data_IF_135350172643
#
_entry.id   IF_135350172643
#
_cell.length_a   1.000
_cell.length_b   1.000
_cell.length_c   1.000
_cell.angle_alpha   90.00
_cell.angle_beta   90.00
_cell.angle_gamma   90.00
#
_symmetry.space_group_name_H-M   'P 1'
#
loop_
_entity.id
_entity.type
_entity.pdbx_description
1 polymer ?
#
# COMPACT_ATOMS: atom_id res chain seq x y z
N UNK A 1 32.99 14.03 47.24
CA UNK A 1 31.58 14.71 46.82
C UNK A 1 31.15 15.16 45.44
N UNK A 2 32.10 15.90 45.29
CA UNK A 2 32.15 16.91 43.84
C UNK A 2 32.02 15.76 43.00
N UNK A 3 32.39 14.77 42.28
CA UNK A 3 32.60 13.77 41.27
C UNK A 3 30.89 12.79 41.63
N UNK A 4 30.09 13.07 42.78
CA UNK A 4 28.80 12.53 42.38
C UNK A 4 27.65 13.77 42.12
N UNK A 5 27.91 14.93 42.28
CA UNK A 5 27.19 16.15 41.72
C UNK A 5 27.39 16.18 40.50
N UNK A 6 28.49 16.24 39.97
CA UNK A 6 28.44 15.98 38.16
C UNK A 6 27.59 14.68 37.45
N UNK A 7 28.19 13.62 38.23
CA UNK A 7 27.31 12.94 37.63
C UNK A 7 25.77 12.63 37.60
N UNK A 8 25.13 12.99 39.18
CA UNK A 8 23.67 13.70 38.46
C UNK A 8 23.14 14.46 37.97
N UNK A 9 24.18 15.80 37.71
CA UNK A 9 23.80 16.26 36.98
C UNK A 9 23.90 16.21 35.82
N UNK A 10 24.58 15.22 35.30
CA UNK A 10 24.31 14.79 33.23
C UNK A 10 23.44 13.93 33.40
N UNK A 11 23.23 12.93 34.29
CA UNK A 11 22.25 12.20 34.39
C UNK A 11 20.52 12.99 34.09
N UNK A 12 20.90 14.29 35.13
CA UNK A 12 18.92 15.09 34.74
C UNK A 12 19.41 15.91 33.62
N UNK A 13 20.34 16.31 32.74
CA UNK A 13 20.23 16.77 31.67
C UNK A 13 19.94 15.51 30.24
N UNK A 14 20.31 14.39 30.15
CA UNK A 14 19.83 14.00 29.68
C UNK A 14 18.27 12.87 29.88
N UNK A 15 17.80 13.13 30.51
CA UNK A 15 16.44 12.87 30.79
C UNK A 15 15.63 13.72 30.40
N UNK A 16 15.88 14.71 30.71
CA UNK A 16 15.00 16.26 30.30
C UNK A 16 14.72 16.48 28.82
N UNK A 17 16.12 16.34 28.31
CA UNK A 17 15.57 16.66 26.88
C UNK A 17 14.73 15.57 25.77
N UNK A 18 15.15 13.69 26.67
CA UNK A 18 14.30 12.91 25.85
C UNK A 18 13.00 13.20 25.26
N UNK A 19 12.39 13.73 26.54
CA UNK A 19 10.58 13.78 26.65
C UNK A 19 10.69 15.00 25.13
N UNK A 20 11.02 15.91 25.19
CA UNK A 20 10.78 17.41 24.02
C UNK A 20 11.31 16.97 22.66
N UNK A 21 12.35 15.64 22.93
CA UNK A 21 12.83 14.85 21.36
C UNK A 21 11.73 13.55 21.20
N UNK A 22 11.11 13.28 21.87
CA UNK A 22 9.90 12.40 21.57
C UNK A 22 9.06 12.83 20.91
N UNK A 23 8.24 14.34 21.19
CA UNK A 23 7.37 14.23 20.30
C UNK A 23 7.58 15.04 19.41
N UNK A 24 8.68 15.38 19.07
CA UNK A 24 9.08 15.66 17.67
C UNK A 24 9.22 14.98 16.93
N UNK A 25 9.93 13.57 17.00
CA UNK A 25 9.94 12.59 16.77
C UNK A 25 8.89 11.84 16.02
N UNK A 26 7.93 12.07 16.76
CA UNK A 26 5.99 11.03 16.74
C UNK A 26 5.56 12.39 15.59
N UNK A 27 5.80 13.61 15.86
CA UNK A 27 5.57 14.44 14.63
C UNK A 27 5.84 14.34 13.07
N UNK A 28 7.19 14.19 13.41
CA UNK A 28 8.08 13.68 12.07
C UNK A 28 7.41 12.47 11.67
N UNK A 29 7.43 11.11 12.29
CA UNK A 29 6.83 9.73 12.09
C UNK A 29 5.48 10.07 11.50
N UNK A 30 4.42 10.39 11.85
CA UNK A 30 3.32 10.58 11.65
C UNK A 30 2.68 11.48 10.65
N UNK A 31 3.49 12.18 10.27
CA UNK A 31 4.04 13.38 8.86
C UNK A 31 4.32 12.45 7.66
N UNK A 32 5.54 11.71 7.79
CA UNK A 32 6.25 10.34 6.78
C UNK A 32 5.25 9.85 6.27
N UNK A 33 3.98 9.09 7.30
CA UNK A 33 3.54 7.83 7.02
C UNK A 33 2.47 8.73 6.65
N UNK A 34 1.71 9.35 6.70
CA UNK A 34 0.69 10.79 5.91
C UNK A 34 0.52 10.46 4.28
N UNK A 35 2.03 10.62 4.26
CA UNK A 35 2.87 10.77 2.83
C UNK A 35 2.36 9.31 1.67
N UNK A 36 2.54 8.54 2.84
CA UNK A 36 2.70 7.49 2.40
C UNK A 36 1.73 6.09 2.20
N UNK A 37 0.48 7.07 2.91
CA UNK A 37 -0.89 6.50 3.06
C UNK A 37 -1.11 6.66 1.35
N UNK A 38 -1.92 5.61 0.79
CA UNK A 38 -2.84 5.83 -0.76
C UNK A 38 -3.66 6.23 -0.37
N UNK A 39 -4.01 7.54 -1.21
CA UNK A 39 -5.08 8.12 -1.28
C UNK A 39 -6.11 7.46 -2.15
N UNK A 40 -7.10 6.63 -1.68
CA UNK A 40 -8.59 6.03 -2.55
C UNK A 40 -8.78 7.04 -3.69
N UNK A 41 -8.91 8.51 -3.20
CA UNK A 41 -10.05 9.49 -3.70
C UNK A 41 -9.31 10.23 -5.04
N UNK A 42 -7.95 10.13 -4.67
CA UNK A 42 -7.43 10.84 -5.76
C UNK A 42 -7.04 10.05 -6.86
N UNK A 43 -7.76 8.52 -6.66
CA UNK A 43 -7.46 8.42 -8.12
C UNK A 43 -8.71 7.75 -8.93
N UNK A 44 -8.83 9.08 -10.23
CA UNK A 44 -10.03 9.46 -10.21
C UNK A 44 -9.53 8.30 -12.04
N UNK A 45 -10.63 7.74 -11.77
CA UNK A 45 -10.51 6.35 -13.16
C UNK A 45 -11.47 7.04 -13.98
N UNK A 46 -10.86 7.74 -14.40
CA UNK A 46 -11.94 8.27 -15.61
C UNK A 46 -11.96 7.40 -17.19
N UNK A 47 -11.21 6.40 -16.73
CA UNK A 47 -12.04 5.08 -18.04
C UNK A 47 -13.24 4.31 -17.46
N UNK A 48 -13.90 4.67 -18.48
CA UNK A 48 -15.63 3.52 -18.17
C UNK A 48 -15.01 2.13 -18.25
N UNK A 49 -15.52 2.15 -16.91
CA UNK A 49 -15.53 0.85 -16.18
C UNK A 49 -16.01 -0.35 -16.28
N UNK A 50 -16.81 0.15 -17.87
CA UNK A 50 -16.96 -1.21 -18.73
C UNK A 50 -16.60 -1.15 -20.07
N UNK A 51 -15.32 -1.21 -20.46
CA UNK A 51 -15.02 -1.04 -21.68
C UNK A 51 -15.29 -2.79 -22.05
N UNK A 52 -16.61 -2.38 -22.88
CA UNK A 52 -17.28 -3.66 -23.34
C UNK A 52 -16.52 -4.50 -24.50
N UNK A 53 -15.48 -3.61 -24.71
CA UNK A 53 -14.16 -4.58 -26.05
C UNK A 53 -13.00 -4.78 -25.47
N UNK A 54 -12.69 -4.82 -24.32
CA UNK A 54 -11.83 -5.73 -23.78
C UNK A 54 -11.97 -7.19 -24.10
N UNK A 55 -12.86 -8.00 -24.07
CA UNK A 55 -12.93 -8.93 -24.29
C UNK A 55 -12.21 -9.66 -25.74
N UNK A 56 -12.41 -9.12 -26.49
CA UNK A 56 -12.54 -8.77 -28.12
C UNK A 56 -10.87 -8.85 -27.81
N UNK A 57 -10.65 -7.76 -27.98
CA UNK A 57 -8.54 -7.48 -28.00
C UNK A 57 -8.19 -8.36 -27.20
N UNK A 58 -8.64 -8.90 -26.15
CA UNK A 58 -8.14 -10.02 -25.34
C UNK A 58 -7.71 -11.38 -26.11
N UNK A 59 -8.79 -11.79 -27.15
CA UNK A 59 -9.26 -13.36 -27.39
C UNK A 59 -8.52 -12.69 -28.85
N UNK A 60 -7.74 -11.41 -29.27
CA UNK A 60 -7.16 -11.18 -30.64
C UNK A 60 -5.82 -11.15 -30.50
N UNK A 61 -5.51 -10.40 -28.81
CA UNK A 61 -3.83 -10.61 -28.25
C UNK A 61 -3.30 -11.97 -28.14
N UNK A 62 -4.55 -13.27 -27.65
CA UNK A 62 -4.05 -13.87 -27.16
C UNK A 62 -3.87 -15.16 -28.20
N UNK A 63 -4.18 -14.99 -29.48
CA UNK A 63 -4.68 -15.94 -30.91
C UNK A 63 -4.99 -17.35 -30.38
N UNK A 64 -4.46 -18.28 -30.20
CA UNK A 64 -4.45 -19.51 -30.07
C UNK A 64 -4.06 -20.43 -28.84
N UNK A 65 -3.76 -19.24 -27.91
CA UNK A 65 -3.68 -19.84 -26.47
C UNK A 65 -4.97 -20.16 -25.60
N UNK A 66 -4.89 -20.86 -25.05
CA UNK A 66 -6.36 -21.84 -24.07
C UNK A 66 -6.29 -21.10 -23.09
N UNK A 67 -7.31 -20.90 -22.31
CA UNK A 67 -7.82 -19.92 -21.12
C UNK A 67 -7.45 -21.11 -19.62
N UNK A 68 -6.30 -20.42 -19.28
CA UNK A 68 -6.14 -20.79 -17.36
C UNK A 68 -6.60 -20.71 -16.60
N UNK A 69 -7.20 -21.66 -16.25
CA UNK A 69 -7.64 -21.32 -14.72
C UNK A 69 -7.33 -21.27 -13.63
N UNK A 70 -7.19 -19.99 -12.79
CA UNK A 70 -6.81 -20.07 -11.38
C UNK A 70 -7.66 -20.97 -10.27
N UNK A 71 -7.20 -21.91 -9.62
CA UNK A 71 -7.40 -22.10 -8.71
C UNK A 71 -6.88 -21.79 -7.34
N UNK A 72 -7.12 -20.27 -7.17
CA UNK A 72 -6.44 -19.44 -6.18
C UNK A 72 -8.01 -18.95 -5.37
N UNK A 73 -7.95 -19.15 -4.04
CA UNK A 73 -9.18 -18.85 -3.16
C UNK A 73 -8.86 -17.32 -2.78
N UNK A 74 -7.75 -16.82 -2.82
CA UNK A 74 -7.17 -15.64 -2.21
C UNK A 74 -7.59 -14.81 -3.10
N UNK A 75 -7.48 -15.01 -4.45
CA UNK A 75 -7.47 -13.94 -5.11
C UNK A 75 -8.92 -12.88 -4.87
N UNK A 76 -10.09 -13.75 -5.04
CA UNK A 76 -11.44 -13.23 -4.45
C UNK A 76 -11.52 -11.99 -3.58
N UNK A 77 -10.72 -12.19 -2.60
CA UNK A 77 -10.03 -11.49 -1.24
C UNK A 77 -9.18 -10.27 -1.59
N UNK A 78 -8.34 -10.26 -2.60
CA UNK A 78 -7.47 -9.69 -2.68
C UNK A 78 -7.36 -8.46 -4.22
N UNK A 79 -7.90 -9.26 -5.15
CA UNK A 79 -8.41 -7.99 -6.39
C UNK A 79 -9.77 -7.77 -6.55
N UNK A 80 -9.44 -6.45 -6.93
CA UNK A 80 -10.93 -5.25 -7.09
C UNK A 80 -11.74 -6.24 -8.40
N UNK A 81 -12.74 -5.66 -8.42
CA UNK A 81 -13.87 -6.18 -9.75
C UNK A 81 -12.97 -5.83 -10.67
N UNK A 82 -12.42 -4.61 -10.74
CA UNK A 82 -11.81 -4.52 -12.09
C UNK A 82 -10.57 -5.14 -12.37
N UNK A 83 -9.91 -5.52 -11.46
CA UNK A 83 -7.97 -6.25 -11.62
C UNK A 83 -8.87 -7.72 -12.66
N UNK A 84 -10.01 -8.30 -11.44
CA UNK A 84 -10.70 -9.31 -12.05
C UNK A 84 -11.03 -9.41 -13.81
N UNK A 85 -11.58 -8.08 -14.06
CA UNK A 85 -12.32 -7.84 -15.21
C UNK A 85 -11.23 -7.80 -16.11
N UNK A 86 -9.62 -7.26 -15.95
CA UNK A 86 -8.96 -7.39 -16.54
C UNK A 86 -8.21 -8.39 -16.91
N UNK A 87 -8.46 -9.65 -15.90
CA UNK A 87 -7.59 -10.93 -15.92
C UNK A 87 -8.49 -11.56 -17.20
N UNK A 88 -10.14 -11.61 -17.09
CA UNK A 88 -11.00 -12.33 -17.71
C UNK A 88 -10.49 -11.66 -19.16
N UNK A 89 -10.13 -10.79 -19.30
CA UNK A 89 -10.27 -10.17 -20.73
C UNK A 89 -8.54 -10.91 -21.25
N UNK A 90 -7.74 -11.28 -20.31
CA UNK A 90 -6.74 -11.77 -21.15
C UNK A 90 -6.36 -13.20 -21.17
N UNK A 91 -7.43 -13.92 -20.24
CA UNK A 91 -7.80 -14.99 -20.57
C UNK A 91 -7.77 -15.86 -19.31
N UNK A 92 -7.72 -15.35 -17.89
CA UNK A 92 -7.68 -15.81 -16.68
C UNK A 92 -9.04 -16.05 -16.21
N UNK A 93 -9.16 -17.82 -15.74
CA UNK A 93 -10.79 -17.51 -15.37
C UNK A 93 -10.72 -17.81 -13.87
N UNK A 94 -11.30 -17.55 -12.96
CA UNK A 94 -11.47 -18.19 -11.67
C UNK A 94 -12.13 -19.10 -11.20
N UNK A 95 -12.39 -20.09 -10.14
CA UNK A 95 -13.51 -20.32 -10.34
C UNK A 95 -14.56 -20.13 -8.95
#
# INVERSE_FOLDING_TARGET
MRLFIFSLFVSICATFTGCALVDAGKEMTDSTLSLMEPNPRDYDDAAPMVAENWSEYGKDARSDRPTEKLDDPINKWTLSDKARSIERSVGYEYK
#
